data_IF_719066482892
#
_entry.id   IF_719066482892
#
_cell.length_a   1.000
_cell.length_b   1.000
_cell.length_c   1.000
_cell.angle_alpha   90.00
_cell.angle_beta   90.00
_cell.angle_gamma   90.00
#
_symmetry.space_group_name_H-M   'P 1'
#
loop_
_entity.id
_entity.type
_entity.pdbx_description
1 polymer ?
#
# COMPACT_ATOMS: atom_id res chain seq x y z
N UNK A 1 -9.84 -43.14 -17.62
CA UNK A 1 -8.73 -42.94 -16.42
C UNK A 1 -9.55 -42.72 -15.21
N UNK A 2 -10.34 -43.89 -14.99
CA UNK A 2 -10.78 -44.32 -13.81
C UNK A 2 -10.28 -45.62 -13.16
N UNK A 3 -9.67 -46.57 -13.47
CA UNK A 3 -9.39 -48.00 -12.59
C UNK A 3 -7.95 -47.74 -11.76
N UNK A 4 -7.00 -46.79 -12.63
CA UNK A 4 -5.89 -46.71 -11.92
C UNK A 4 -5.81 -46.29 -11.05
N UNK A 5 -6.62 -45.14 -10.79
CA UNK A 5 -7.05 -43.86 -9.60
C UNK A 5 -7.89 -44.39 -8.44
N UNK A 6 -8.76 -45.22 -8.48
CA UNK A 6 -9.60 -46.34 -7.69
C UNK A 6 -8.79 -47.43 -7.00
N UNK A 7 -7.80 -47.82 -7.70
CA UNK A 7 -7.13 -48.55 -7.19
C UNK A 7 -5.79 -47.60 -6.30
N UNK A 8 -5.60 -46.84 -6.76
CA UNK A 8 -4.45 -45.76 -5.99
C UNK A 8 -5.12 -45.33 -4.69
N UNK A 9 -6.30 -44.55 -4.37
CA UNK A 9 -7.00 -44.43 -3.62
C UNK A 9 -7.54 -45.37 -2.81
N UNK A 10 -7.59 -46.99 -3.04
CA UNK A 10 -8.11 -47.69 -2.23
C UNK A 10 -6.98 -48.58 -1.51
N UNK A 11 -5.47 -48.22 -2.44
CA UNK A 11 -4.66 -48.57 -1.50
C UNK A 11 -4.23 -47.27 -0.32
N UNK A 12 -4.37 -45.73 -0.52
CA UNK A 12 -4.24 -45.19 0.26
C UNK A 12 -5.20 -45.31 1.16
N UNK A 13 -5.82 -45.69 1.34
CA UNK A 13 -7.13 -45.46 2.11
C UNK A 13 -7.73 -46.72 3.19
N UNK A 14 -7.05 -47.98 2.51
CA UNK A 14 -7.14 -49.48 3.05
C UNK A 14 -6.83 -49.25 4.34
N UNK A 15 -7.15 -49.35 5.30
CA UNK A 15 -6.64 -49.69 6.61
C UNK A 15 -6.41 -51.32 6.15
N UNK A 16 -5.02 -51.33 6.35
CA UNK A 16 -4.41 -53.05 6.33
C UNK A 16 -4.35 -53.22 7.99
N UNK A 17 -4.76 -54.65 8.07
CA UNK A 17 -4.18 -55.50 9.60
C UNK A 17 -2.76 -54.64 10.46
N UNK A 18 -2.05 -54.04 9.35
CA UNK A 18 -0.56 -53.53 9.79
C UNK A 18 -0.80 -51.91 9.79
N UNK A 19 -0.84 -51.57 11.22
CA UNK A 19 -1.38 -50.05 11.88
C UNK A 19 0.27 -49.41 11.32
N UNK A 20 1.48 -50.00 11.66
CA UNK A 20 2.53 -49.53 10.66
C UNK A 20 3.06 -48.58 9.84
N UNK A 21 1.98 -49.42 8.97
CA UNK A 21 2.02 -48.85 7.38
C UNK A 21 1.43 -47.59 7.22
N UNK A 22 -0.12 -47.92 7.96
CA UNK A 22 -0.84 -46.30 7.86
C UNK A 22 -0.60 -45.67 8.24
N UNK A 23 0.53 -45.77 9.73
CA UNK A 23 1.06 -44.84 10.17
C UNK A 23 1.99 -43.85 9.74
N UNK A 24 2.72 -44.59 8.99
CA UNK A 24 4.18 -43.48 8.37
C UNK A 24 3.65 -43.13 7.18
N UNK A 25 2.47 -44.08 6.06
CA UNK A 25 1.82 -42.70 5.29
C UNK A 25 1.00 -41.88 5.11
N UNK A 26 0.41 -41.50 6.49
CA UNK A 26 -0.21 -40.27 7.05
C UNK A 26 1.24 -39.20 7.50
N UNK A 27 1.66 -39.89 8.54
CA UNK A 27 2.87 -38.68 8.43
C UNK A 27 3.80 -38.09 7.73
N UNK A 28 4.00 -38.98 6.13
CA UNK A 28 4.39 -38.51 4.88
C UNK A 28 3.79 -37.44 4.46
N UNK A 29 2.55 -37.68 4.53
CA UNK A 29 1.30 -36.87 3.69
C UNK A 29 1.33 -35.65 4.32
N UNK A 30 1.34 -35.32 5.69
CA UNK A 30 0.85 -35.00 6.70
C UNK A 30 2.40 -33.65 6.63
N UNK A 31 3.66 -34.09 6.43
CA UNK A 31 4.81 -33.58 6.40
C UNK A 31 4.99 -33.10 4.81
N UNK A 32 4.16 -33.33 4.11
CA UNK A 32 4.44 -32.44 2.83
C UNK A 32 3.06 -31.05 2.66
N UNK A 33 2.12 -32.04 3.33
CA UNK A 33 0.86 -30.77 3.50
C UNK A 33 1.26 -29.38 3.97
N UNK A 34 1.89 -29.58 5.49
CA UNK A 34 3.31 -28.80 6.28
C UNK A 34 4.02 -27.76 5.58
N UNK A 35 5.11 -28.84 4.57
CA UNK A 35 6.00 -28.01 4.11
C UNK A 35 5.79 -27.39 2.66
N UNK A 36 4.25 -27.53 2.18
CA UNK A 36 4.28 -26.79 0.80
C UNK A 36 3.30 -25.54 1.52
N UNK A 37 2.53 -25.88 2.54
CA UNK A 37 1.44 -24.78 3.33
C UNK A 37 2.67 -24.10 3.55
N UNK A 38 3.50 -23.83 4.20
CA UNK A 38 4.58 -22.75 5.04
C UNK A 38 5.14 -22.23 4.10
N UNK A 39 5.59 -22.93 2.49
CA UNK A 39 6.07 -22.47 1.44
C UNK A 39 5.16 -21.39 0.67
N UNK A 40 4.10 -21.65 0.36
CA UNK A 40 3.02 -21.31 0.14
C UNK A 40 2.79 -19.83 0.92
N UNK A 41 2.44 -20.19 2.13
CA UNK A 41 2.30 -18.22 3.03
C UNK A 41 3.34 -17.78 3.09
N UNK A 42 4.78 -18.17 3.06
CA UNK A 42 6.13 -17.23 2.91
C UNK A 42 5.88 -16.57 1.65
N UNK A 43 5.40 -17.30 0.76
CA UNK A 43 5.24 -16.65 -0.63
C UNK A 43 4.14 -15.79 -1.12
N UNK A 44 2.98 -16.00 -0.65
CA UNK A 44 1.82 -15.11 -0.09
C UNK A 44 2.26 -13.69 0.37
N UNK A 45 2.82 -14.28 1.64
CA UNK A 45 3.49 -12.52 2.39
C UNK A 45 3.89 -11.58 1.73
N UNK A 46 5.66 -12.31 1.29
CA UNK A 46 6.75 -11.58 0.37
C UNK A 46 5.78 -11.00 -0.99
N UNK A 47 4.70 -11.81 -1.34
CA UNK A 47 4.15 -11.18 -2.62
C UNK A 47 3.43 -9.88 -2.45
N UNK A 48 2.66 -10.43 -1.38
CA UNK A 48 1.81 -8.85 -0.58
C UNK A 48 2.44 -7.89 0.02
N UNK A 49 3.40 -8.32 0.43
CA UNK A 49 4.66 -6.92 1.14
C UNK A 49 5.51 -6.42 0.55
N UNK A 50 5.38 -7.22 -1.12
CA UNK A 50 6.28 -6.47 -2.35
C UNK A 50 5.41 -5.34 -3.21
N UNK A 51 4.17 -5.97 -3.09
CA UNK A 51 3.46 -4.54 -3.48
C UNK A 51 2.78 -3.69 -2.71
N UNK A 52 2.51 -4.10 -1.67
CA UNK A 52 2.32 -2.93 -0.55
C UNK A 52 3.49 -1.78 -0.16
N UNK A 53 4.83 -3.07 -0.73
CA UNK A 53 6.03 -1.46 -0.52
C UNK A 53 5.90 -0.56 -1.96
N UNK A 54 5.99 -1.36 -3.02
CA UNK A 54 6.00 -0.92 -4.18
C UNK A 54 5.24 0.13 -4.62
N UNK A 55 3.79 -0.19 -3.82
CA UNK A 55 2.66 0.91 -3.92
C UNK A 55 2.95 2.19 -3.15
N UNK A 56 3.70 1.50 -2.40
CA UNK A 56 4.31 2.97 -1.03
C UNK A 56 5.40 3.94 -1.19
N UNK A 57 6.24 3.59 -2.02
CA UNK A 57 6.89 3.62 -2.65
C UNK A 57 7.04 4.92 -4.19
N UNK A 58 6.34 4.05 -4.61
CA UNK A 58 5.56 4.47 -6.13
C UNK A 58 4.13 5.05 -5.89
N UNK A 59 3.48 4.75 -5.32
CA UNK A 59 2.62 5.27 -5.23
C UNK A 59 2.34 6.60 -4.46
N UNK A 60 1.85 7.61 -5.37
CA UNK A 60 1.01 8.62 -5.00
C UNK A 60 1.39 9.64 -3.89
N UNK A 61 3.08 10.23 -4.09
CA UNK A 61 3.73 11.37 -3.77
C UNK A 61 4.13 12.41 -5.40
N UNK A 62 4.52 13.19 -4.78
CA UNK A 62 4.41 14.19 -6.08
C UNK A 62 5.46 13.86 -6.48
N UNK A 63 5.61 14.19 -7.69
CA UNK A 63 6.46 13.04 -8.48
C UNK A 63 8.19 13.90 -8.54
N UNK A 64 7.50 15.10 -8.84
CA UNK A 64 8.37 16.59 -8.85
C UNK A 64 7.93 17.81 -7.78
N UNK A 65 9.12 18.10 -6.88
CA UNK A 65 8.67 19.17 -6.08
C UNK A 65 9.14 20.25 -6.26
N UNK A 66 8.71 21.71 -6.53
CA UNK A 66 9.22 22.78 -6.84
C UNK A 66 9.53 23.70 -5.86
N UNK A 67 10.50 24.16 -5.46
CA UNK A 67 11.09 25.01 -4.14
C UNK A 67 11.97 25.66 -4.44
N UNK A 68 12.01 26.93 -3.82
CA UNK A 68 12.44 28.22 -3.70
C UNK A 68 13.87 27.94 -3.35
N UNK A 69 14.66 28.20 -3.82
CA UNK A 69 16.33 27.78 -2.74
C UNK A 69 16.53 28.47 -1.60
N UNK A 70 16.18 29.93 -2.02
CA UNK A 70 16.16 30.78 0.07
C UNK A 70 15.06 30.39 0.57
N UNK A 71 13.94 29.64 0.58
CA UNK A 71 12.72 29.62 1.33
C UNK A 71 11.44 30.42 1.53
N UNK A 72 11.76 31.53 0.72
CA UNK A 72 11.28 32.84 0.71
C UNK A 72 9.79 33.21 -0.30
N UNK A 73 9.46 31.63 -0.16
CA UNK A 73 8.22 31.25 -0.99
C UNK A 73 8.58 31.67 -2.62
N UNK A 74 7.39 31.36 -3.30
CA UNK A 74 7.13 31.53 -4.49
C UNK A 74 5.99 32.84 -4.54
N UNK A 75 6.34 33.79 -5.34
CA UNK A 75 5.24 34.66 -5.52
C UNK A 75 4.61 34.48 -7.02
N UNK A 76 5.11 34.24 -7.70
CA UNK A 76 4.48 33.97 -9.26
C UNK A 76 4.56 32.68 -9.72
N UNK A 77 3.61 31.61 -8.33
CA UNK A 77 3.48 30.62 -8.35
C UNK A 77 2.18 30.04 -9.65
N UNK A 78 1.56 31.00 -9.90
CA UNK A 78 0.37 30.62 -10.86
C UNK A 78 1.25 30.54 -12.04
N UNK A 79 1.93 31.67 -12.82
CA UNK A 79 2.46 31.63 -14.25
C UNK A 79 3.51 30.38 -14.25
N UNK A 80 4.12 29.49 -12.87
CA UNK A 80 4.86 28.50 -12.96
C UNK A 80 4.45 26.82 -13.10
N UNK A 81 2.68 27.27 -12.66
CA UNK A 81 1.70 26.24 -12.49
C UNK A 81 1.29 26.18 -14.19
N UNK A 82 0.71 27.57 -14.47
CA UNK A 82 0.38 27.49 -16.49
C UNK A 82 1.82 26.92 -17.00
N UNK A 83 3.29 27.26 -16.97
CA UNK A 83 4.36 26.59 -17.59
C UNK A 83 4.26 24.94 -17.46
N UNK A 84 4.28 24.36 -16.23
CA UNK A 84 4.57 23.10 -15.81
C UNK A 84 3.16 22.69 -16.34
N UNK A 85 2.13 22.95 -16.27
CA UNK A 85 0.91 22.08 -17.12
C UNK A 85 0.97 21.79 -18.58
N UNK A 86 1.79 23.05 -19.43
CA UNK A 86 1.96 22.78 -20.88
C UNK A 86 3.01 21.97 -21.15
N UNK A 87 3.81 21.23 -20.12
CA UNK A 87 4.62 20.40 -20.70
C UNK A 87 3.92 18.94 -20.45
N UNK A 88 4.31 18.03 -22.10
CA UNK A 88 4.26 16.92 -21.55
C UNK A 88 4.01 16.13 -21.15
N UNK A 89 3.27 15.24 -20.56
CA UNK A 89 3.38 14.21 -19.42
C UNK A 89 3.18 15.05 -17.85
N UNK A 90 2.79 16.15 -17.52
CA UNK A 90 2.30 16.50 -16.57
C UNK A 90 1.00 16.16 -16.37
N UNK A 91 0.53 15.47 -15.40
CA UNK A 91 -1.04 15.14 -15.38
C UNK A 91 -1.47 16.43 -14.52
N UNK A 92 -0.73 17.06 -13.35
CA UNK A 92 -1.17 18.48 -12.85
C UNK A 92 -0.48 19.33 -12.31
N UNK A 93 -0.21 20.23 -11.49
CA UNK A 93 0.33 20.77 -10.78
C UNK A 93 -0.50 21.75 -9.67
N UNK A 94 -0.28 21.88 -8.38
CA UNK A 94 -1.04 22.78 -7.36
C UNK A 94 0.26 23.13 -6.19
N UNK A 95 0.11 24.19 -5.61
CA UNK A 95 0.74 25.06 -4.95
C UNK A 95 0.69 24.77 -3.78
N UNK A 96 1.78 24.57 -2.79
CA UNK A 96 1.97 24.41 -1.34
C UNK A 96 2.37 24.74 -0.37
N UNK A 97 1.98 24.97 0.80
CA UNK A 97 3.16 25.95 1.69
C UNK A 97 2.83 24.99 2.88
N UNK A 98 4.26 24.61 3.30
CA UNK A 98 4.75 23.75 4.77
C UNK A 98 5.22 24.85 5.72
N UNK A 99 4.49 24.59 6.74
CA UNK A 99 4.86 25.38 7.93
C UNK A 99 4.84 24.53 9.19
N UNK A 100 5.73 24.71 10.25
CA UNK A 100 6.15 23.81 11.33
C UNK A 100 5.17 24.88 12.22
N UNK A 101 4.15 23.88 12.91
CA UNK A 101 3.20 24.66 14.22
C UNK A 101 3.03 23.80 15.18
N UNK A 102 2.32 24.27 16.38
CA UNK A 102 2.33 23.40 17.72
C UNK A 102 1.25 23.85 17.64
N UNK A 103 0.55 22.00 17.48
CA UNK A 103 -0.94 21.61 18.06
C UNK A 103 -1.05 21.15 19.53
N UNK A 104 -2.21 22.06 20.36
CA UNK A 104 -2.14 21.71 21.49
C UNK A 104 -3.72 21.85 21.44
N UNK A 105 -4.00 20.28 22.56
CA UNK A 105 -4.60 20.01 23.39
C UNK A 105 -4.77 19.95 25.01
N UNK A 106 -6.28 19.86 25.72
CA UNK A 106 -6.10 19.45 27.06
C UNK A 106 -5.87 18.79 27.57
N UNK A 107 -4.75 17.62 26.62
CA UNK A 107 -4.25 16.52 27.64
C UNK A 107 -2.67 16.72 26.93
N UNK A 108 -1.94 17.35 26.08
CA UNK A 108 -0.53 17.16 25.47
C UNK A 108 -0.44 18.45 24.09
N UNK A 109 0.78 18.94 24.21
CA UNK A 109 1.16 19.80 22.91
C UNK A 109 2.14 18.63 22.20
N UNK A 110 1.77 19.12 20.72
CA UNK A 110 2.93 18.28 20.13
C UNK A 110 3.55 18.82 19.10
N UNK A 111 4.65 19.20 18.77
CA UNK A 111 4.95 19.78 17.12
C UNK A 111 4.15 18.77 16.10
N UNK A 112 3.91 20.03 15.44
CA UNK A 112 2.94 19.02 13.49
C UNK A 112 3.74 20.28 12.91
N UNK A 113 3.89 19.61 11.28
CA UNK A 113 3.75 20.16 10.06
C UNK A 113 2.73 20.32 9.87
N UNK A 114 2.01 21.36 9.24
CA UNK A 114 1.22 21.77 8.84
C UNK A 114 0.97 22.34 6.81
N UNK A 115 0.71 21.61 6.33
CA UNK A 115 0.60 21.67 4.86
C UNK A 115 -0.86 22.61 4.68
N UNK A 116 -0.79 23.98 4.32
CA UNK A 116 -1.38 24.05 3.21
C UNK A 116 -1.17 23.74 1.78
N UNK A 117 -2.70 23.61 1.52
CA UNK A 117 -3.06 23.05 0.11
C UNK A 117 -4.67 23.66 -0.87
N UNK A 118 -4.99 23.92 -1.85
CA UNK A 118 -5.64 24.38 -2.69
C UNK A 118 -6.45 23.02 -2.80
N UNK A 119 -7.42 22.53 -1.83
CA UNK A 119 -8.10 21.74 -2.41
C UNK A 119 -8.88 20.48 -3.73
N UNK A 120 -8.99 21.68 -4.60
CA UNK A 120 -9.28 21.19 -6.09
C UNK A 120 -7.94 21.76 -6.71
N UNK A 121 -7.41 22.14 -6.93
CA UNK A 121 -5.89 21.75 -7.33
C UNK A 121 -4.85 20.42 -6.80
N UNK A 122 -4.81 20.45 -5.33
CA UNK A 122 -4.86 19.32 -4.94
C UNK A 122 -5.11 17.97 -5.74
N UNK A 123 -6.53 17.72 -5.62
CA UNK A 123 -7.08 16.38 -6.09
C UNK A 123 -6.08 16.01 -7.39
N UNK A 124 -5.90 16.62 -8.11
CA UNK A 124 -5.59 16.70 -10.03
C UNK A 124 -3.64 15.55 -9.42
N UNK A 125 -3.45 16.18 -8.27
CA UNK A 125 -1.88 16.07 -8.11
C UNK A 125 -1.47 14.41 -7.40
N UNK A 126 -2.83 14.68 -6.30
CA UNK A 126 -2.43 13.79 -4.75
C UNK A 126 -3.85 13.12 -4.71
N UNK A 127 -3.62 11.72 -4.42
CA UNK A 127 -4.96 11.11 -4.15
C UNK A 127 -5.07 11.16 -2.48
N UNK A 128 -4.43 12.51 -2.00
CA UNK A 128 -4.67 12.64 -0.38
C UNK A 128 -6.18 12.64 0.07
N UNK A 129 -7.00 13.23 -0.58
CA UNK A 129 -8.16 13.46 -1.11
C UNK A 129 -9.52 11.69 -0.23
N UNK A 130 -8.97 10.97 -0.84
CA UNK A 130 -9.37 9.64 -0.84
C UNK A 130 -8.97 8.86 0.45
N UNK A 131 -7.62 9.66 0.79
CA UNK A 131 -7.12 8.72 2.31
C UNK A 131 -7.85 9.35 3.10
N UNK A 132 -8.61 10.19 3.13
CA UNK A 132 -9.07 10.67 4.76
C UNK A 132 -9.64 9.90 5.40
N UNK A 133 -9.59 9.74 6.44
CA UNK A 133 -10.36 8.26 7.37
C UNK A 133 -11.68 9.56 8.78
N UNK A 134 -11.12 11.02 8.54
CA UNK A 134 -11.61 11.41 9.30
C UNK A 134 -11.68 13.24 9.20
N UNK A 135 -12.64 13.79 8.47
CA UNK A 135 -12.67 15.73 8.26
C UNK A 135 -13.02 15.72 6.99
N UNK A 136 -13.32 17.03 6.49
CA UNK A 136 -13.53 17.33 5.16
C UNK A 136 -12.56 17.85 4.55
N UNK A 137 -12.20 17.09 3.06
CA UNK A 137 -11.10 17.87 2.20
C UNK A 137 -11.30 19.01 1.68
N UNK A 138 -11.94 19.86 2.34
CA UNK A 138 -12.56 21.23 1.76
C UNK A 138 -12.54 22.09 3.05
N UNK A 139 -11.98 23.89 2.30
CA UNK A 139 -12.29 24.74 2.84
C UNK A 139 -13.10 25.68 3.00
N UNK A 140 -14.45 24.80 2.77
CA UNK A 140 -15.87 25.87 3.23
C UNK A 140 -15.84 26.01 4.56
N UNK A 141 -15.22 27.14 5.04
CA UNK A 141 -15.34 28.10 6.44
C UNK A 141 -16.94 28.43 6.61
N UNK A 142 -18.17 28.09 7.01
CA UNK A 142 -19.29 29.28 6.85
C UNK A 142 -18.80 30.88 7.77
#
# INVERSE_FOLDING_TARGET
MGFEFFIALRYLIARRKQAFLTLITVISVLGVIVGVAVLIVVMSVMNGFEVDIRDKILGNREHIIINHIEKKGIKDHEEIIEKVEKIDGVLGASPYVLTEAIASSRYDTIGVVVRGVKPDEEKKVSKIAHNIKKGVFDFEVP
#
